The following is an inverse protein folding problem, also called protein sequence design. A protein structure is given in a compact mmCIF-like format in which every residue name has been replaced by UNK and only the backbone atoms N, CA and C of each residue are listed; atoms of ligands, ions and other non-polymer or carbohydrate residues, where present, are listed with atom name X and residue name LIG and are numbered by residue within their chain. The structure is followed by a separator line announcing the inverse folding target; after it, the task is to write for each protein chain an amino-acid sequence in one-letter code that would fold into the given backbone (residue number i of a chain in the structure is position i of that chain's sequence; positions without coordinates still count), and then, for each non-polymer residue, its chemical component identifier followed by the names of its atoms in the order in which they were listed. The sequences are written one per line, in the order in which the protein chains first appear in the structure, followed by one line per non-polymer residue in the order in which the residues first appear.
data_IF_478980751302
#
_entry.id   IF_478980751302
#
_cell.length_a   1.000
_cell.length_b   1.000
_cell.length_c   1.000
_cell.angle_alpha   90.00
_cell.angle_beta   90.00
_cell.angle_gamma   90.00
#
_symmetry.space_group_name_H-M   'P 1'
#
loop_
_entity.id
_entity.type
_entity.pdbx_description
1 polymer ?
#
# COMPACT_ATOMS: atom_id res chain seq x y z
N UNK A 1 4.88 -8.83 -29.88
CA UNK A 1 4.09 -8.91 -28.75
C UNK A 1 4.57 -7.57 -27.90
N UNK A 2 3.57 -6.64 -27.04
CA UNK A 2 3.95 -5.48 -26.61
C UNK A 2 3.78 -6.15 -25.00
N UNK A 3 4.56 -5.87 -24.14
CA UNK A 3 4.39 -6.06 -22.88
C UNK A 3 3.87 -5.18 -22.02
N UNK A 4 2.38 -5.75 -21.65
CA UNK A 4 1.62 -4.26 -20.60
C UNK A 4 3.01 -4.24 -19.07
N UNK A 5 2.98 -3.16 -18.48
CA UNK A 5 4.06 -2.73 -17.54
C UNK A 5 2.79 -2.90 -16.51
N UNK A 6 3.29 -3.59 -15.30
CA UNK A 6 2.66 -3.85 -13.89
C UNK A 6 1.89 -2.12 -13.75
N UNK A 7 2.67 -1.06 -14.13
CA UNK A 7 1.95 0.42 -13.85
C UNK A 7 -0.04 0.73 -14.25
N UNK A 8 -0.39 -0.63 -15.50
CA UNK A 8 -1.53 0.13 -15.63
C UNK A 8 -2.75 -0.45 -14.77
N UNK A 9 -2.74 -1.26 -13.64
CA UNK A 9 -3.55 -2.18 -12.31
C UNK A 9 -4.15 -1.04 -11.89
N UNK A 10 -3.40 0.33 -11.07
CA UNK A 10 -3.39 0.51 -10.10
C UNK A 10 -4.42 2.33 -10.42
N UNK A 11 -5.13 2.18 -10.92
CA UNK A 11 -5.93 2.78 -11.44
C UNK A 11 -7.69 3.02 -11.27
N UNK A 12 -8.24 1.89 -10.67
CA UNK A 12 -9.15 2.28 -9.63
C UNK A 12 -9.20 2.14 -8.32
N UNK A 13 -8.91 3.32 -7.24
CA UNK A 13 -9.93 3.27 -6.53
C UNK A 13 -9.56 4.67 -5.99
N UNK A 14 -9.65 5.92 -6.76
CA UNK A 14 -9.92 7.51 -6.77
C UNK A 14 -11.43 8.47 -6.27
N UNK A 15 -12.30 7.59 -6.05
CA UNK A 15 -12.99 7.51 -5.83
C UNK A 15 -13.43 8.61 -4.29
N UNK A 16 -13.56 9.64 -4.41
CA UNK A 16 -14.02 10.48 -3.32
C UNK A 16 -14.85 9.88 -2.44
N UNK A 17 -15.09 10.08 -1.25
CA UNK A 17 -16.43 10.07 -0.73
C UNK A 17 -16.13 10.43 0.68
N UNK A 18 -16.77 11.88 0.78
CA UNK A 18 -17.26 12.01 2.21
C UNK A 18 -17.62 11.39 3.34
N UNK A 19 -16.55 10.73 4.23
CA UNK A 19 -17.11 9.84 4.86
C UNK A 19 -16.48 9.95 6.45
N UNK A 20 -17.16 10.97 7.07
CA UNK A 20 -17.05 10.90 8.55
C UNK A 20 -15.73 11.11 8.85
N UNK A 21 -15.20 11.98 10.31
CA UNK A 21 -14.17 11.83 10.63
C UNK A 21 -13.55 10.86 11.75
N UNK A 22 -13.73 9.27 11.31
CA UNK A 22 -13.44 8.11 11.89
C UNK A 22 -12.06 8.09 11.09
N UNK A 23 -11.03 8.73 12.14
CA UNK A 23 -9.71 8.29 11.70
C UNK A 23 -9.31 6.82 12.14
N UNK A 24 -8.91 5.74 10.87
CA UNK A 24 -8.36 4.91 11.34
C UNK A 24 -7.47 4.77 11.65
N UNK A 25 -7.12 3.40 13.22
CA UNK A 25 -5.54 3.46 13.70
C UNK A 25 -4.80 2.23 12.55
N UNK A 26 -3.54 2.59 12.29
CA UNK A 26 -2.65 2.13 11.55
C UNK A 26 -2.05 1.12 12.54
N UNK A 27 -2.33 -0.54 12.28
CA UNK A 27 -1.79 -1.55 13.36
C UNK A 27 -0.12 -1.71 13.05
N UNK A 28 0.52 -0.91 12.00
CA UNK A 28 1.93 -0.94 12.20
C UNK A 28 2.88 0.27 13.03
N UNK A 29 1.70 1.30 13.49
CA UNK A 29 2.43 2.07 13.91
C UNK A 29 2.00 3.13 14.73
N UNK A 30 0.04 2.68 15.03
CA UNK A 30 -0.37 3.21 15.66
C UNK A 30 -0.62 4.71 15.55
N UNK A 31 -0.55 5.21 13.95
CA UNK A 31 -0.88 6.43 13.58
C UNK A 31 -2.68 6.56 13.38
N UNK A 32 -3.02 7.57 13.49
CA UNK A 32 -4.46 7.90 13.64
C UNK A 32 -4.41 8.89 11.41
N UNK A 33 -4.99 7.83 10.55
CA UNK A 33 -4.66 7.71 9.59
C UNK A 33 -6.55 7.76 8.81
N UNK A 34 -6.73 8.65 7.82
CA UNK A 34 -7.83 8.86 7.15
C UNK A 34 -8.51 7.79 6.02
N UNK A 35 -7.19 7.11 5.94
CA UNK A 35 -6.88 5.29 5.26
C UNK A 35 -6.16 4.40 5.59
N UNK A 36 -7.03 3.49 5.32
CA UNK A 36 -5.88 2.06 5.98
C UNK A 36 -5.80 1.35 3.85
N UNK A 37 -4.49 0.77 3.95
CA UNK A 37 -4.25 -0.18 2.85
C UNK A 37 -4.72 -1.53 3.61
N UNK A 38 -3.81 -2.22 2.48
CA UNK A 38 -3.75 -4.04 2.96
C UNK A 38 -3.12 -4.16 4.23
N UNK A 39 -3.87 -5.33 5.05
CA UNK A 39 -3.23 -5.61 6.21
C UNK A 39 -2.99 -4.08 7.21
N UNK A 40 -4.53 -3.26 7.35
CA UNK A 40 -5.17 -2.42 7.93
C UNK A 40 -3.46 -1.34 8.19
N UNK A 41 -2.42 -1.53 7.27
CA UNK A 41 -1.27 -0.49 7.26
C UNK A 41 -1.76 1.17 6.78
N UNK A 42 -1.49 1.89 7.23
CA UNK A 42 -0.96 3.53 6.82
C UNK A 42 0.07 2.91 5.30
N UNK A 43 -0.33 3.61 4.49
CA UNK A 43 1.03 4.25 3.13
C UNK A 43 2.23 3.94 3.47
N UNK A 44 3.12 4.20 4.83
CA UNK A 44 4.63 4.15 5.08
C UNK A 44 4.54 3.16 5.86
N UNK A 45 3.67 2.37 6.68
CA UNK A 45 4.11 0.68 7.17
C UNK A 45 4.14 -0.33 6.07
N UNK A 46 3.03 0.31 5.14
CA UNK A 46 3.24 -0.82 3.73
C UNK A 46 4.23 -0.99 3.29
N UNK A 47 4.94 0.72 2.81
CA UNK A 47 5.81 0.62 1.83
C UNK A 47 7.20 0.10 2.92
N UNK A 48 7.30 0.24 3.96
CA UNK A 48 8.35 -0.34 4.94
C UNK A 48 8.49 -2.11 4.27
N UNK A 49 7.00 -2.97 4.73
CA UNK A 49 6.74 -3.74 4.27
C UNK A 49 7.28 -4.71 2.72
N UNK A 50 6.69 -3.93 1.71
CA UNK A 50 7.16 -3.93 0.30
C UNK A 50 8.75 -4.05 0.53
N UNK A 51 9.32 -2.84 0.97
CA UNK A 51 10.78 -2.96 0.56
C UNK A 51 11.58 -3.78 1.04
N UNK A 52 11.13 -4.48 2.35
CA UNK A 52 11.40 -5.81 2.91
C UNK A 52 11.14 -7.18 1.89
N UNK A 53 10.14 -7.09 1.08
CA UNK A 53 10.24 -7.99 -0.15
C UNK A 53 10.80 -8.50 -0.77
N UNK A 54 11.08 -6.75 -1.82
CA UNK A 54 11.80 -6.91 -2.90
C UNK A 54 13.56 -7.10 -2.36
N UNK A 55 14.33 -6.84 -1.30
CA UNK A 55 15.78 -7.19 -1.13
C UNK A 55 15.49 -8.77 -0.72
N UNK A 56 14.31 -9.40 -0.41
CA UNK A 56 14.17 -10.59 -0.95
C UNK A 56 13.83 -11.50 -1.85
N UNK A 57 13.16 -10.88 -2.66
CA UNK A 57 13.19 -11.17 -4.10
C UNK A 57 14.68 -11.08 -4.53
N UNK A 58 15.17 -9.93 -4.65
CA UNK A 58 16.34 -9.75 -5.07
C UNK A 58 17.53 -10.52 -5.07
N UNK A 59 17.44 -10.74 -3.57
CA UNK A 59 18.72 -12.21 -3.01
C UNK A 59 18.27 -12.98 -3.67
N UNK A 60 17.31 -13.44 -4.22
CA UNK A 60 17.37 -15.20 -4.68
C UNK A 60 17.31 -15.21 -6.49
N UNK A 61 17.09 -13.92 -7.26
CA UNK A 61 16.93 -13.25 -8.32
C UNK A 61 19.00 -13.37 -8.50
N UNK A 62 19.61 -14.13 -8.27
CA UNK A 62 20.78 -14.74 -8.59
C UNK A 62 20.78 -15.20 -9.82
#
# INVERSE_FOLDING_TARGET
MQLLTVTDLNKEEAEGETASENLLTCKGCGVDTAQLFQYDLCRDCLNVAFKRLIKVIDSVRK
#
